data_IF_767739013093
#
_entry.id   IF_767739013093
#
_cell.length_a   1.000
_cell.length_b   1.000
_cell.length_c   1.000
_cell.angle_alpha   90.00
_cell.angle_beta   90.00
_cell.angle_gamma   90.00
#
_symmetry.space_group_name_H-M   'P 1'
#
loop_
_entity.id
_entity.type
_entity.pdbx_description
1 polymer ?
#
# COMPACT_ATOMS: atom_id res chain seq x y z
N UNK A 1 -4.13 -30.17 -5.56
CA UNK A 1 -4.67 -28.93 -4.82
C UNK A 1 -3.94 -27.41 -4.67
N UNK A 2 -2.49 -27.71 -4.51
CA UNK A 2 -1.58 -26.66 -4.93
C UNK A 2 -2.27 -25.64 -5.67
N UNK A 3 -2.62 -26.98 -6.82
CA UNK A 3 -3.37 -26.44 -8.11
C UNK A 3 -4.37 -25.40 -7.60
N UNK A 4 -5.00 -24.82 -6.95
CA UNK A 4 -5.83 -23.58 -6.45
C UNK A 4 -5.47 -22.44 -6.44
N UNK A 5 -4.48 -22.45 -6.00
CA UNK A 5 -3.45 -21.32 -5.90
C UNK A 5 -2.66 -20.55 -7.44
N UNK A 6 -2.25 -21.59 -7.96
CA UNK A 6 -1.57 -21.62 -9.35
C UNK A 6 -3.01 -21.50 -10.40
N UNK A 7 -4.09 -22.35 -9.93
CA UNK A 7 -5.62 -21.67 -10.83
C UNK A 7 -6.17 -20.59 -10.60
N UNK A 8 -5.89 -19.97 -8.92
CA UNK A 8 -6.75 -18.35 -9.17
C UNK A 8 -5.82 -17.59 -9.60
N UNK A 9 -4.44 -17.44 -9.65
CA UNK A 9 -3.32 -16.88 -10.64
C UNK A 9 -3.40 -17.09 -11.70
N UNK A 10 -3.52 -18.49 -12.40
CA UNK A 10 -3.68 -18.71 -13.95
C UNK A 10 -5.25 -18.30 -14.30
N UNK A 11 -6.32 -18.15 -13.65
CA UNK A 11 -7.77 -17.29 -13.74
C UNK A 11 -7.26 -16.01 -13.97
N UNK A 12 -6.79 -14.91 -12.93
CA UNK A 12 -6.62 -14.20 -12.73
C UNK A 12 -5.65 -13.57 -14.07
N UNK A 13 -4.75 -14.38 -14.11
CA UNK A 13 -4.24 -14.13 -16.07
C UNK A 13 -4.97 -14.29 -17.13
N UNK A 14 -5.61 -14.79 -17.12
CA UNK A 14 -6.61 -15.49 -17.88
C UNK A 14 -8.22 -15.04 -18.15
N UNK A 15 -8.54 -14.11 -17.45
CA UNK A 15 -9.25 -13.67 -17.00
C UNK A 15 -9.59 -12.15 -18.36
N UNK A 16 -10.56 -11.75 -18.83
CA UNK A 16 -10.89 -10.75 -19.87
C UNK A 16 -12.05 -10.25 -18.67
N UNK A 17 -12.29 -9.03 -18.63
CA UNK A 17 -13.68 -8.89 -17.89
C UNK A 17 -14.44 -7.98 -19.48
N UNK A 18 -15.73 -8.23 -19.18
CA UNK A 18 -16.53 -7.30 -19.74
C UNK A 18 -17.01 -5.99 -19.29
N UNK A 19 -16.41 -4.80 -19.82
CA UNK A 19 -16.65 -3.79 -19.45
C UNK A 19 -17.79 -3.27 -19.17
N UNK A 20 -18.70 -3.66 -19.50
CA UNK A 20 -20.34 -3.21 -19.00
C UNK A 20 -20.63 -3.66 -17.79
N UNK A 21 -20.11 -4.65 -17.18
CA UNK A 21 -20.60 -5.83 -16.05
C UNK A 21 -19.45 -5.26 -14.90
N UNK A 22 -18.44 -5.05 -15.16
CA UNK A 22 -16.98 -4.78 -14.14
C UNK A 22 -17.89 -4.48 -13.35
N UNK A 23 -18.44 -2.51 -12.94
CA UNK A 23 -19.45 -2.43 -11.92
C UNK A 23 -20.81 -3.09 -11.70
N UNK A 24 -21.35 -3.65 -10.76
CA UNK A 24 -22.89 -3.46 -10.73
C UNK A 24 -23.74 -2.28 -11.52
N UNK A 25 -24.71 -2.64 -12.62
CA UNK A 25 -25.57 -1.39 -12.68
C UNK A 25 -26.64 -1.10 -11.86
N UNK A 26 -26.96 -1.58 -10.81
CA UNK A 26 -27.99 -1.11 -9.83
C UNK A 26 -27.31 0.23 -9.43
N UNK A 27 -25.47 0.53 -9.05
CA UNK A 27 -25.23 1.34 -8.35
C UNK A 27 -25.07 2.59 -9.25
N UNK A 28 -25.36 3.82 -8.87
CA UNK A 28 -24.89 4.85 -9.39
C UNK A 28 -23.74 5.31 -9.22
N UNK A 29 -22.39 5.26 -9.22
CA UNK A 29 -21.06 5.96 -9.19
C UNK A 29 -21.32 7.63 -9.68
N UNK A 30 -20.77 8.54 -8.86
CA UNK A 30 -20.21 9.52 -9.69
C UNK A 30 -19.30 9.63 -10.66
N UNK A 31 -19.41 10.88 -11.06
CA UNK A 31 -18.75 10.95 -12.24
C UNK A 31 -17.05 12.28 -11.71
N UNK A 32 -16.46 11.52 -12.33
CA UNK A 32 -14.57 11.83 -11.38
C UNK A 32 -14.07 11.83 -12.69
N UNK A 33 -13.69 13.15 -13.34
CA UNK A 33 -12.98 13.53 -14.64
C UNK A 33 -12.47 14.52 -14.69
N UNK A 34 -12.03 15.17 -13.40
CA UNK A 34 -10.89 15.93 -13.72
C UNK A 34 -10.01 15.45 -14.11
N UNK A 35 -8.43 16.10 -14.49
CA UNK A 35 -7.41 16.16 -14.39
C UNK A 35 -6.40 16.90 -13.59
N UNK A 36 -6.44 16.71 -11.76
CA UNK A 36 -5.79 17.45 -10.70
C UNK A 36 -4.11 16.76 -10.96
N UNK A 37 -3.57 16.64 -12.10
CA UNK A 37 -2.34 16.97 -11.95
C UNK A 37 -1.56 18.49 -11.77
N UNK A 38 -0.82 18.69 -11.40
CA UNK A 38 -0.28 19.72 -10.39
C UNK A 38 0.75 19.90 -11.41
N UNK A 39 0.73 21.70 -12.03
CA UNK A 39 1.71 22.43 -12.99
C UNK A 39 2.95 22.12 -12.27
N UNK A 40 4.44 22.47 -13.05
CA UNK A 40 5.44 22.56 -12.34
C UNK A 40 5.52 23.88 -11.37
N UNK A 41 5.17 24.75 -11.48
CA UNK A 41 4.74 25.86 -11.01
C UNK A 41 4.26 25.12 -9.22
N UNK A 42 3.52 24.61 -8.82
CA UNK A 42 2.39 24.37 -8.20
C UNK A 42 2.85 23.15 -7.55
N UNK A 43 4.40 22.19 -7.89
CA UNK A 43 4.63 21.50 -7.32
C UNK A 43 5.11 21.83 -5.99
N UNK A 44 4.40 20.78 -4.97
CA UNK A 44 5.44 20.99 -3.30
C UNK A 44 5.41 19.48 -3.26
N UNK A 45 6.82 19.02 -3.44
CA UNK A 45 7.09 17.72 -3.56
C UNK A 45 8.28 17.81 -2.08
N UNK A 46 7.26 17.07 -1.33
CA UNK A 46 8.07 16.80 0.03
C UNK A 46 8.57 15.09 0.55
N UNK A 47 9.55 15.30 0.20
CA UNK A 47 10.75 13.79 0.20
C UNK A 47 9.93 13.30 2.02
N UNK A 48 9.39 11.66 2.48
CA UNK A 48 9.26 11.55 3.60
C UNK A 48 10.72 11.65 4.28
N UNK A 49 11.24 12.10 5.60
CA UNK A 49 12.23 11.82 6.20
C UNK A 49 12.51 10.77 6.44
N UNK A 50 13.67 10.59 5.88
CA UNK A 50 14.31 9.68 7.33
C UNK A 50 14.21 9.65 8.20
N UNK A 51 13.61 7.67 9.01
CA UNK A 51 13.66 7.84 10.45
C UNK A 51 12.47 8.16 10.56
N UNK A 52 10.77 8.03 9.37
CA UNK A 52 9.96 8.05 9.67
C UNK A 52 9.41 6.79 9.77
N UNK A 53 7.99 6.61 10.38
CA UNK A 53 7.50 5.23 10.61
C UNK A 53 7.28 4.41 9.26
N UNK A 54 6.90 5.11 7.84
CA UNK A 54 6.74 4.78 6.78
C UNK A 54 7.80 3.86 6.41
N UNK A 55 9.24 4.71 6.66
CA UNK A 55 10.01 4.25 6.38
C UNK A 55 10.81 2.80 7.18
N UNK A 56 10.48 2.67 8.74
CA UNK A 56 10.08 1.64 9.59
C UNK A 56 9.18 0.14 9.43
N UNK A 57 8.14 0.53 8.89
CA UNK A 57 7.73 -0.42 8.28
C UNK A 57 6.88 -1.28 6.61
N UNK A 58 7.13 -0.24 6.09
CA UNK A 58 6.36 -0.46 4.57
C UNK A 58 7.66 -0.71 3.72
N UNK A 59 8.83 -1.12 3.73
CA UNK A 59 9.83 -1.87 3.29
C UNK A 59 10.52 -3.04 4.01
N UNK A 60 9.49 -3.76 4.99
CA UNK A 60 9.73 -4.79 5.67
C UNK A 60 8.36 -6.22 4.69
N UNK A 61 9.46 -7.01 4.51
CA UNK A 61 9.26 -8.53 3.74
C UNK A 61 7.70 -9.46 4.15
N UNK A 62 7.71 -9.06 5.48
CA UNK A 62 6.74 -9.68 6.28
C UNK A 62 5.15 -8.78 5.83
N UNK A 63 5.18 -7.00 5.93
CA UNK A 63 4.61 -6.24 5.55
C UNK A 63 4.27 -6.34 4.02
N UNK A 64 5.06 -6.45 3.14
CA UNK A 64 4.80 -6.76 1.85
C UNK A 64 4.26 -7.86 1.63
N UNK A 65 4.56 -9.12 2.59
CA UNK A 65 4.41 -10.65 1.62
C UNK A 65 2.48 -10.79 2.10
N UNK A 66 2.05 -10.02 3.38
CA UNK A 66 0.82 -10.07 3.90
C UNK A 66 -0.02 -9.13 3.00
N UNK A 67 0.30 -7.51 3.39
CA UNK A 67 -0.21 -6.21 2.83
C UNK A 67 -0.43 -6.13 0.94
N UNK A 68 0.63 -6.90 0.40
CA UNK A 68 -0.02 -6.42 -0.79
C UNK A 68 -1.11 -6.90 -1.69
N UNK A 69 -1.77 -8.46 -0.93
CA UNK A 69 -2.91 -8.87 -1.74
C UNK A 69 -3.72 -8.33 -0.89
N UNK A 70 -4.28 -7.72 0.13
CA UNK A 70 -5.22 -6.42 0.60
C UNK A 70 -5.40 -5.80 -0.30
N UNK A 71 -4.50 -5.16 -1.01
CA UNK A 71 -4.54 -3.68 -2.26
C UNK A 71 -5.41 -4.05 -3.41
N UNK A 72 -5.77 -5.48 -4.18
CA UNK A 72 -6.17 -5.19 -4.85
C UNK A 72 -7.66 -5.58 -4.81
N UNK A 73 -8.50 -6.29 -3.92
CA UNK A 73 -9.42 -6.12 -3.42
C UNK A 73 -10.35 -4.80 -3.00
N UNK A 74 -9.12 -4.39 -2.31
CA UNK A 74 -9.96 -2.91 -1.60
C UNK A 74 -9.78 -1.80 -3.00
N UNK A 75 -8.66 -1.56 -4.07
CA UNK A 75 -9.08 -1.11 -4.73
C UNK A 75 -9.70 -1.05 -6.28
N UNK A 76 -9.80 -2.48 -6.22
CA UNK A 76 -11.30 -2.75 -6.75
C UNK A 76 -12.22 -2.56 -6.85
N UNK A 77 -12.27 -1.99 -5.22
CA UNK A 77 -13.55 -1.60 -4.90
C UNK A 77 -14.28 -0.73 -4.81
N UNK A 78 -13.62 0.23 -5.41
CA UNK A 78 -13.57 1.63 -6.09
C UNK A 78 -14.08 1.56 -7.28
N UNK A 79 -14.86 1.98 -8.03
CA UNK A 79 -15.88 1.99 -9.26
C UNK A 79 -14.60 2.23 -10.32
N UNK A 80 -14.32 3.37 -10.15
CA UNK A 80 -13.38 4.15 -11.20
C UNK A 80 -12.17 3.01 -11.39
N UNK A 81 -11.25 3.05 -10.27
CA UNK A 81 -10.26 2.23 -10.54
C UNK A 81 -10.46 0.36 -10.89
N UNK A 82 -11.96 -0.21 -10.63
CA UNK A 82 -12.21 -1.18 -11.13
C UNK A 82 -12.34 -1.17 -12.22
N UNK A 83 -13.16 -0.42 -12.91
CA UNK A 83 -13.16 -0.06 -14.46
C UNK A 83 -11.47 0.09 -15.40
N UNK A 84 -10.98 0.72 -14.35
CA UNK A 84 -9.59 1.13 -15.14
C UNK A 84 -8.68 0.20 -15.15
N UNK A 85 -8.46 -0.81 -14.10
CA UNK A 85 -7.70 -2.01 -13.75
C UNK A 85 -8.29 -2.95 -14.74
N UNK A 86 -9.74 -3.13 -15.12
CA UNK A 86 -10.68 -4.15 -16.01
C UNK A 86 -10.22 -3.68 -17.44
N UNK A 87 -10.27 -2.61 -17.57
CA UNK A 87 -9.48 -2.00 -19.09
C UNK A 87 -8.17 -1.84 -19.46
N UNK A 88 -7.22 -2.35 -18.45
CA UNK A 88 -5.77 -2.38 -18.43
C UNK A 88 -5.27 -3.29 -19.13
N UNK A 89 -4.22 -3.11 -19.86
CA UNK A 89 -3.69 -4.80 -20.56
C UNK A 89 -2.74 -5.63 -19.69
N UNK A 90 -3.05 -5.92 -18.68
CA UNK A 90 -2.99 -6.60 -18.10
C UNK A 90 -4.42 -8.14 -18.27
N UNK A 91 -5.39 -6.86 -18.21
CA UNK A 91 -6.74 -7.84 -18.44
C UNK A 91 -7.38 -7.59 -20.15
N UNK A 92 -6.73 -7.02 -21.23
CA UNK A 92 -7.10 -7.21 -22.31
C UNK A 92 -5.88 -7.50 -23.11
N UNK A 93 -6.10 -7.64 -24.49
CA UNK A 93 -4.84 -8.20 -25.98
C UNK A 93 -4.92 -9.80 -25.42
N UNK A 94 -3.50 -10.34 -25.42
CA UNK A 94 -3.49 -11.51 -25.87
C UNK A 94 -3.87 -12.14 -24.19
N UNK A 95 -4.38 -13.09 -24.12
CA UNK A 95 -4.98 -13.93 -22.80
C UNK A 95 -4.08 -15.20 -22.29
N UNK A 96 -2.83 -15.41 -23.39
CA UNK A 96 -1.91 -16.44 -22.82
C UNK A 96 -0.84 -16.54 -21.64
N UNK A 97 -1.18 -17.04 -20.67
CA UNK A 97 -0.49 -16.91 -19.54
C UNK A 97 1.26 -16.47 -19.54
N UNK A 98 1.94 -17.58 -20.80
CA UNK A 98 3.07 -16.58 -21.00
C UNK A 98 3.25 -15.14 -21.15
N UNK A 99 2.33 -14.41 -21.88
CA UNK A 99 2.35 -13.07 -22.20
C UNK A 99 2.03 -12.17 -21.40
N UNK A 100 0.69 -12.30 -20.65
CA UNK A 100 0.21 -12.31 -19.43
C UNK A 100 1.05 -12.28 -18.29
N UNK A 101 1.90 -13.01 -18.01
CA UNK A 101 2.91 -13.63 -17.33
C UNK A 101 3.87 -12.38 -16.98
N UNK A 102 4.61 -12.43 -18.42
CA UNK A 102 5.34 -11.71 -19.03
C UNK A 102 5.04 -9.99 -18.14
N UNK A 103 4.01 -9.32 -18.93
CA UNK A 103 3.80 -7.78 -19.15
C UNK A 103 3.32 -7.65 -17.62
N UNK A 104 2.62 -8.99 -16.46
CA UNK A 104 2.67 -8.68 -15.13
C UNK A 104 4.01 -8.54 -14.52
N UNK A 105 5.27 -9.04 -14.62
CA UNK A 105 6.71 -9.15 -14.34
C UNK A 105 6.91 -8.04 -14.82
N UNK A 106 7.02 -6.98 -15.57
CA UNK A 106 7.36 -6.22 -16.32
C UNK A 106 6.74 -5.04 -15.83
N UNK A 107 5.42 -4.85 -15.78
CA UNK A 107 4.62 -3.58 -14.97
C UNK A 107 4.74 -3.70 -13.47
N UNK A 108 5.20 -5.05 -12.91
CA UNK A 108 4.79 -4.93 -11.14
C UNK A 108 6.99 -4.15 -10.70
N UNK A 109 7.69 -4.69 -11.72
CA UNK A 109 8.89 -4.54 -11.53
C UNK A 109 9.11 -2.81 -11.79
N UNK A 110 8.71 -2.19 -12.55
CA UNK A 110 8.54 -0.92 -12.81
C UNK A 110 7.29 -0.53 -11.57
N UNK A 111 6.36 -0.28 -11.31
CA UNK A 111 5.68 -0.35 -10.14
C UNK A 111 6.69 0.07 -8.86
N UNK A 112 6.93 -1.37 -8.38
CA UNK A 112 7.65 -1.29 -7.02
C UNK A 112 9.09 -0.41 -7.56
N UNK A 113 9.64 -0.41 -8.28
CA UNK A 113 10.94 0.75 -8.56
C UNK A 113 10.40 1.86 -8.37
N UNK A 114 9.14 2.33 -8.86
CA UNK A 114 8.99 3.60 -8.74
C UNK A 114 8.13 4.15 -7.18
N UNK A 115 7.83 3.16 -6.77
CA UNK A 115 6.74 3.26 -5.48
C UNK A 115 7.47 3.65 -4.19
N UNK A 116 7.87 2.16 -4.28
CA UNK A 116 9.12 1.97 -3.07
C UNK A 116 10.49 3.40 -3.49
N UNK A 117 10.93 3.75 -5.09
CA UNK A 117 11.55 4.57 -4.79
C UNK A 117 11.52 5.92 -4.59
N UNK A 118 10.11 6.07 -4.63
CA UNK A 118 9.23 7.62 -3.81
C UNK A 118 9.72 8.00 -2.01
N UNK A 119 9.95 7.05 -1.25
CA UNK A 119 10.23 6.69 0.29
C UNK A 119 11.70 6.53 0.29
N UNK A 120 12.40 5.78 -0.55
CA UNK A 120 13.53 4.98 0.27
C UNK A 120 14.93 5.44 -0.79
N UNK A 121 14.60 6.22 -1.98
CA UNK A 121 15.53 6.91 -2.87
C UNK A 121 16.22 8.35 -2.31
N UNK A 122 17.32 8.45 -2.98
CA UNK A 122 17.73 10.14 -2.41
C UNK A 122 16.84 10.53 -3.00
N UNK A 123 16.48 11.81 -2.03
CA UNK A 123 15.36 12.54 -2.39
C UNK A 123 14.84 13.57 -4.29
N UNK A 124 15.82 13.91 -4.83
CA UNK A 124 16.14 14.16 -6.09
C UNK A 124 15.01 13.04 -7.09
N UNK A 125 15.87 11.91 -6.82
CA UNK A 125 15.28 10.01 -7.57
C UNK A 125 13.83 10.81 -7.45
N UNK A 126 13.28 10.21 -6.10
CA UNK A 126 12.23 10.12 -5.13
C UNK A 126 11.02 10.98 -5.75
N UNK A 127 11.23 12.34 -5.92
CA UNK A 127 10.98 13.16 -6.74
C UNK A 127 10.64 13.09 -8.28
N UNK A 128 11.48 12.48 -9.02
CA UNK A 128 11.22 12.14 -10.42
C UNK A 128 10.68 11.22 -10.45
N UNK A 129 10.45 9.89 -9.28
CA UNK A 129 9.73 8.83 -9.62
C UNK A 129 8.05 9.22 -9.01
N UNK A 130 8.04 9.77 -8.15
CA UNK A 130 6.66 10.44 -8.32
C UNK A 130 6.09 10.96 -9.71
N UNK A 131 6.83 11.52 -9.94
CA UNK A 131 6.26 12.29 -11.19
C UNK A 131 5.84 11.46 -12.62
N UNK A 132 6.69 10.09 -12.59
CA UNK A 132 6.99 8.87 -13.54
C UNK A 132 5.72 8.53 -13.26
N UNK A 133 5.12 7.94 -11.50
CA UNK A 133 3.74 7.33 -11.50
C UNK A 133 2.74 8.21 -11.58
N UNK A 134 2.54 9.47 -11.85
CA UNK A 134 1.59 10.55 -12.49
C UNK A 134 1.71 10.13 -13.46
N UNK A 135 2.42 10.45 -14.62
CA UNK A 135 2.54 10.50 -15.83
C UNK A 135 2.16 9.35 -16.57
N UNK A 136 2.48 7.94 -16.07
CA UNK A 136 1.84 6.76 -16.38
C UNK A 136 -0.07 6.35 -15.95
N UNK A 137 0.10 7.52 -15.50
CA UNK A 137 -1.52 7.35 -15.24
C UNK A 137 -2.58 8.41 -16.03
N UNK A 138 -1.90 9.68 -16.46
CA UNK A 138 -2.53 10.23 -17.04
C UNK A 138 -3.48 9.58 -18.93
N UNK A 139 -3.06 8.67 -19.11
CA UNK A 139 -3.75 8.13 -20.18
C UNK A 139 -4.91 7.28 -19.61
N UNK A 140 -5.02 6.92 -18.20
CA UNK A 140 -6.01 5.92 -17.73
C UNK A 140 -7.02 6.70 -17.48
N UNK A 141 -7.95 6.76 -18.30
CA UNK A 141 -9.33 7.50 -18.74
C UNK A 141 -10.02 6.39 -19.19
N UNK A 142 -11.60 6.61 -18.88
CA UNK A 142 -12.88 5.82 -19.70
C UNK A 142 -14.22 5.85 -19.58
N UNK A 143 -14.49 5.24 -19.80
CA UNK A 143 -16.38 5.05 -19.34
C UNK A 143 -16.66 4.59 -18.50
N UNK A 144 -17.75 4.95 -17.68
CA UNK A 144 -18.40 3.96 -16.86
C UNK A 144 -19.85 3.95 -17.44
N UNK A 145 -20.58 3.02 -16.66
CA UNK A 145 -22.07 3.16 -17.01
C UNK A 145 -22.85 4.67 -17.27
N UNK A 146 -22.99 5.56 -16.33
CA UNK A 146 -23.63 6.75 -16.24
C UNK A 146 -22.75 7.92 -16.32
N UNK A 147 -21.26 7.89 -16.89
CA UNK A 147 -20.19 9.12 -17.24
C UNK A 147 -19.27 8.63 -17.53
N UNK A 148 -18.33 9.24 -17.20
CA UNK A 148 -16.68 9.17 -17.25
C UNK A 148 -15.53 8.82 -16.11
N UNK A 149 -14.74 8.90 -16.37
CA UNK A 149 -13.38 8.91 -15.49
C UNK A 149 -12.47 8.69 -15.77
N UNK A 150 -11.51 9.73 -14.61
CA UNK A 150 -10.07 9.73 -15.19
C UNK A 150 -9.47 9.36 -13.73
N UNK A 151 -8.27 8.76 -13.77
CA UNK A 151 -7.12 7.88 -12.79
C UNK A 151 -6.38 9.36 -12.11
N UNK A 152 -6.39 10.61 -13.15
CA UNK A 152 -6.12 11.58 -11.78
C UNK A 152 -6.88 12.76 -11.31
N UNK A 153 -8.04 12.20 -11.16
CA UNK A 153 -9.30 12.74 -10.33
C UNK A 153 -8.77 12.46 -8.58
N UNK A 154 -8.85 13.80 -8.33
CA UNK A 154 -8.04 14.03 -7.13
C UNK A 154 -8.61 13.14 -5.85
N UNK A 155 -9.92 12.52 -6.33
CA UNK A 155 -10.78 11.68 -5.15
C UNK A 155 -10.00 10.59 -5.25
N UNK A 156 -10.11 9.81 -6.41
CA UNK A 156 -9.72 8.67 -7.20
C UNK A 156 -8.24 7.94 -6.94
N UNK A 157 -7.05 9.07 -6.92
CA UNK A 157 -5.75 9.46 -6.80
C UNK A 157 -5.64 9.29 -5.35
N UNK A 158 -6.13 10.08 -4.62
CA UNK A 158 -6.16 10.11 -3.37
C UNK A 158 -6.41 8.76 -2.57
N UNK A 159 -7.09 7.93 -3.23
CA UNK A 159 -7.81 7.02 -2.67
C UNK A 159 -7.39 5.63 -2.96
N UNK A 160 -6.44 5.62 -4.60
CA UNK A 160 -5.50 4.72 -4.51
C UNK A 160 -4.16 5.13 -3.04
N UNK A 161 -3.58 6.31 -3.35
CA UNK A 161 -2.99 6.22 -1.83
C UNK A 161 -3.73 5.70 -0.68
N UNK A 162 -4.23 5.63 -0.13
CA UNK A 162 -5.04 5.16 0.97
C UNK A 162 -5.49 3.49 0.91
N UNK A 163 -5.56 2.86 -0.14
CA UNK A 163 -5.43 1.55 -0.13
C UNK A 163 -3.45 0.83 0.37
N UNK A 164 -2.69 2.02 -0.11
CA UNK A 164 -1.30 1.88 0.33
C UNK A 164 -1.27 2.22 2.02
N UNK A 165 -1.09 3.38 2.24
CA UNK A 165 -1.06 3.98 3.89
C UNK A 165 -1.76 3.15 5.01
N UNK A 166 -3.34 3.04 3.98
CA UNK A 166 -3.93 2.71 5.37
C UNK A 166 -4.34 0.99 5.57
N UNK A 167 -4.65 0.72 4.17
CA UNK A 167 -4.62 -1.14 3.73
C UNK A 167 -3.53 -2.10 3.85
N UNK A 168 -2.59 -1.76 3.07
CA UNK A 168 -1.33 -2.02 3.00
C UNK A 168 -0.46 -1.77 3.96
N UNK A 169 -0.53 -0.95 4.52
CA UNK A 169 0.26 -0.63 5.72
C UNK A 169 0.19 -0.87 7.12
N UNK A 170 -0.92 0.36 7.70
CA UNK A 170 -1.23 0.48 8.95
C UNK A 170 -2.32 -0.41 9.23
N UNK A 171 -2.77 -1.47 8.80
CA UNK A 171 -3.96 -2.37 9.11
C UNK A 171 -3.14 -3.59 8.98
N UNK A 172 -1.74 -3.62 8.13
CA UNK A 172 -1.57 -4.70 8.48
C UNK A 172 -0.23 -4.93 9.49
N UNK A 173 0.33 -3.75 9.64
CA UNK A 173 1.08 -3.50 10.93
C UNK A 173 1.08 -3.54 12.23
N UNK A 174 -0.33 -3.17 12.20
CA UNK A 174 -1.81 -2.82 13.20
C UNK A 174 -1.48 -4.29 13.83
N UNK A 175 -2.15 -5.53 13.29
CA UNK A 175 -1.99 -7.01 13.26
C UNK A 175 -0.79 -7.64 13.95
N UNK A 176 0.28 -7.29 12.80
CA UNK A 176 1.47 -8.24 12.91
C UNK A 176 2.48 -7.71 14.43
N UNK A 177 2.25 -6.18 14.38
CA UNK A 177 3.55 -5.85 15.84
C UNK A 177 2.55 -4.92 16.76
N UNK A 178 1.37 -5.31 16.69
CA UNK A 178 0.29 -4.53 17.83
C UNK A 178 -0.80 -5.22 18.17
N UNK A 179 -0.82 -6.76 17.84
CA UNK A 179 -2.01 -7.69 18.22
C UNK A 179 -3.12 -6.85 17.89
N UNK A 180 -3.45 -6.45 16.41
CA UNK A 180 -4.66 -5.52 16.07
C UNK A 180 -5.29 -4.21 16.78
N UNK A 181 -4.28 -3.68 17.86
CA UNK A 181 -4.33 -2.63 18.25
C UNK A 181 -3.11 -2.03 18.57
N UNK A 182 -2.88 -1.24 17.46
CA UNK A 182 -1.86 0.31 17.30
C UNK A 182 -2.50 1.19 18.06
N UNK A 183 -1.40 1.80 18.53
CA UNK A 183 -1.79 3.38 19.53
C UNK A 183 -2.27 4.18 18.43
N UNK A 184 -3.36 4.96 18.77
CA UNK A 184 -3.64 6.03 18.08
C UNK A 184 -2.80 6.63 17.24
N UNK A 185 -1.68 7.45 18.34
CA UNK A 185 -0.82 7.89 17.96
C UNK A 185 0.25 7.51 16.88
N UNK A 186 0.68 6.25 16.93
CA UNK A 186 1.28 5.88 15.97
C UNK A 186 0.79 6.18 14.34
N UNK A 187 -1.13 5.93 14.71
CA UNK A 187 -1.75 5.63 13.07
C UNK A 187 -1.55 7.25 12.59
N UNK A 188 -2.26 8.04 13.51
CA UNK A 188 -1.72 9.62 13.37
C UNK A 188 -0.50 10.04 12.57
N UNK A 189 0.88 9.30 13.30
CA UNK A 189 1.88 9.90 12.38
C UNK A 189 2.12 9.21 11.49
N UNK A 190 1.75 8.18 11.15
CA UNK A 190 1.66 7.38 9.75
C UNK A 190 0.98 8.10 8.83
N UNK A 191 -0.16 8.88 9.42
CA UNK A 191 -1.21 9.57 8.51
C UNK A 191 -0.18 11.04 8.22
N UNK A 192 0.53 11.60 8.86
CA UNK A 192 0.96 13.14 8.46
C UNK A 192 1.81 12.43 7.91
N UNK A 193 3.08 11.38 7.76
CA UNK A 193 3.88 10.97 7.24
C UNK A 193 3.25 10.70 5.96
N UNK A 194 2.59 10.14 5.41
CA UNK A 194 1.75 9.86 4.04
C UNK A 194 1.06 10.87 3.64
N UNK A 195 0.98 12.06 4.07
CA UNK A 195 1.09 13.75 3.45
C UNK A 195 2.47 13.61 2.58
N UNK A 196 3.40 13.76 3.48
CA UNK A 196 4.56 14.32 2.61
C UNK A 196 4.85 13.02 1.36
N UNK A 197 4.29 11.89 1.63
CA UNK A 197 4.40 10.97 0.53
C UNK A 197 3.64 11.44 -0.50
N UNK A 198 1.85 11.64 -0.03
CA UNK A 198 1.36 12.13 -1.13
C UNK A 198 1.49 13.14 -2.09
N UNK A 199 2.48 14.51 -1.67
CA UNK A 199 2.51 15.02 -2.04
C UNK A 199 3.74 14.63 -3.55
N UNK A 200 4.63 14.29 -2.90
CA UNK A 200 5.30 13.51 -4.01
C UNK A 200 5.11 13.22 -5.62
N UNK A 201 3.60 12.74 -5.58
CA UNK A 201 2.71 12.38 -6.89
C UNK A 201 2.65 13.63 -7.48
N UNK A 202 2.36 14.99 -7.31
CA UNK A 202 2.26 16.11 -7.84
C UNK A 202 0.95 15.93 -8.91
N UNK A 203 -0.07 15.45 -7.41
CA UNK A 203 -1.75 15.26 -7.96
C UNK A 203 -2.30 16.20 -6.89
N UNK A 204 -3.48 17.03 -7.10
CA UNK A 204 -4.08 17.94 -6.35
C UNK A 204 -4.28 17.08 -4.46
N UNK A 205 -4.15 17.80 -3.74
CA UNK A 205 -4.53 17.35 -2.12
C UNK A 205 -5.94 18.08 -1.86
N UNK A 206 -6.75 17.99 -2.61
CA UNK A 206 -8.34 18.71 -2.20
C UNK A 206 -8.96 17.63 -1.39
N UNK A 207 -8.92 16.64 -1.90
CA UNK A 207 -9.29 14.75 -1.25
C UNK A 207 -8.43 14.63 -0.29
N UNK A 208 -7.41 14.98 0.29
CA UNK A 208 -6.98 14.48 1.49
C UNK A 208 -7.25 15.43 2.18
N UNK A 209 -7.89 14.56 3.59
CA UNK A 209 -8.17 14.75 4.94
C UNK A 209 -7.04 15.75 5.90
N UNK A 210 -7.21 16.80 6.23
CA UNK A 210 -6.70 17.83 6.78
C UNK A 210 -6.09 16.99 8.64
N UNK A 211 -6.69 16.35 9.32
CA UNK A 211 -6.75 15.81 10.38
C UNK A 211 -6.94 14.23 10.67
N UNK A 212 -6.69 13.28 11.26
CA UNK A 212 -6.46 12.13 11.35
C UNK A 212 -8.09 11.71 11.75
N UNK A 213 -8.70 12.46 12.37
CA UNK A 213 -10.04 12.37 12.40
C UNK A 213 -10.94 12.49 11.68
N UNK A 214 -10.76 13.56 10.69
CA UNK A 214 -11.16 13.82 9.04
C UNK A 214 -10.82 12.65 8.75
N UNK A 215 -10.11 12.07 8.40
CA UNK A 215 -9.79 11.19 7.69
C UNK A 215 -10.34 9.52 8.32
N UNK A 216 -10.53 9.21 9.33
CA UNK A 216 -11.57 8.12 9.84
C UNK A 216 -12.75 8.43 9.44
N UNK A 217 -13.71 9.52 9.49
CA UNK A 217 -14.56 10.40 8.74
C UNK A 217 -14.54 9.56 7.07
N UNK A 218 -13.73 10.21 6.79
CA UNK A 218 -13.73 10.10 5.19
C UNK A 218 -13.66 8.43 4.52
N UNK A 219 -12.77 7.81 5.29
CA UNK A 219 -12.81 6.23 5.36
C UNK A 219 -13.89 5.71 5.92
N UNK A 220 -14.59 6.18 6.68
CA UNK A 220 -15.97 5.41 7.00
C UNK A 220 -16.72 5.95 6.20
N UNK A 221 -16.93 6.89 5.53
CA UNK A 221 -17.85 6.91 4.28
C UNK A 221 -17.62 6.62 3.08
N UNK A 222 -15.90 6.33 2.68
CA UNK A 222 -16.34 5.56 1.45
C UNK A 222 -16.39 4.07 2.06
N UNK A 223 -16.07 3.81 2.75
CA UNK A 223 -16.06 1.98 2.87
C UNK A 223 -17.44 1.32 3.28
N UNK A 224 -18.77 2.49 3.28
CA UNK A 224 -20.09 2.11 3.68
C UNK A 224 -20.79 2.77 2.39
N UNK A 225 -20.26 3.89 1.74
CA UNK A 225 -21.17 4.26 0.62
C UNK A 225 -20.56 4.58 -0.92
N UNK A 226 -19.43 4.36 -1.17
CA UNK A 226 -18.53 4.21 -2.43
C UNK A 226 -18.37 3.55 -2.72
N UNK A 227 -17.28 2.37 -2.21
CA UNK A 227 -17.16 0.99 -2.37
C UNK A 227 -18.47 0.11 -2.66
N UNK A 228 -18.05 -0.54 -3.98
CA UNK A 228 -19.26 -1.43 -4.36
C UNK A 228 -18.57 -3.00 -4.63
N UNK A 229 -18.73 -4.12 -4.71
CA UNK A 229 -18.25 -5.26 -4.81
C UNK A 229 -18.22 -5.71 -6.40
N UNK A 230 -17.16 -5.42 -7.21
CA UNK A 230 -17.04 -5.14 -8.60
C UNK A 230 -16.27 -6.67 -8.81
N UNK A 231 -16.47 -6.61 -9.98
CA UNK A 231 -15.66 -8.47 -10.92
C UNK A 231 -14.82 -8.10 -10.36
N UNK A 232 -13.70 -7.03 -10.30
CA UNK A 232 -12.07 -7.25 -10.11
C UNK A 232 -11.85 -7.35 -8.62
N UNK A 233 -12.62 -6.79 -7.62
CA UNK A 233 -12.76 -7.46 -6.24
C UNK A 233 -12.82 -8.77 -6.33
N UNK A 234 -14.14 -9.10 -6.49
CA UNK A 234 -14.77 -10.67 -6.56
C UNK A 234 -12.90 -11.44 -7.32
N UNK A 235 -12.77 -11.22 -7.89
CA UNK A 235 -11.83 -11.87 -8.87
C UNK A 235 -10.33 -12.23 -7.69
N UNK A 236 -9.98 -10.84 -7.26
CA UNK A 236 -9.20 -10.63 -6.49
C UNK A 236 -9.13 -11.23 -5.12
N UNK A 237 -10.25 -11.46 -4.75
CA UNK A 237 -10.75 -11.95 -3.22
C UNK A 237 -11.04 -13.80 -3.60
N UNK A 238 -11.35 -14.36 -4.69
CA UNK A 238 -11.33 -15.95 -4.99
C UNK A 238 -10.26 -16.13 -4.21
N UNK A 239 -9.03 -16.23 -4.01
CA UNK A 239 -8.20 -16.82 -3.63
C UNK A 239 -8.02 -16.89 -1.87
N UNK A 240 -9.03 -15.88 -1.28
CA UNK A 240 -9.15 -16.13 0.18
C UNK A 240 -10.43 -15.96 0.37
N UNK A 241 -12.03 -16.46 -0.31
CA UNK A 241 -13.30 -16.83 0.01
C UNK A 241 -12.77 -18.23 1.07
N UNK A 242 -12.22 -19.27 0.37
CA UNK A 242 -12.29 -20.49 0.84
C UNK A 242 -11.03 -20.65 2.02
N UNK A 243 -10.70 -21.59 3.28
CA UNK A 243 -9.77 -22.04 3.93
C UNK A 243 -9.61 -23.37 3.34
N UNK A 244 -7.91 -23.21 2.60
CA UNK A 244 -7.34 -23.91 2.12
C UNK A 244 -7.08 -24.66 3.35
N UNK A 245 -6.87 -26.32 3.10
CA UNK A 245 -6.21 -27.17 3.84
C UNK A 245 -4.29 -27.40 2.48
N UNK A 246 -3.65 -27.68 3.90
CA UNK A 246 -2.50 -28.08 3.62
C UNK A 246 -2.59 -29.15 2.11
N UNK A 247 -1.62 -29.05 1.15
CA UNK A 247 -1.19 -29.78 0.04
C UNK A 247 -1.00 -31.36 0.85
N UNK A 248 -1.87 -32.33 0.19
CA UNK A 248 -1.57 -33.66 0.96
C UNK A 248 -0.21 -34.27 0.49
N UNK A 249 -0.24 -33.54 -0.75
CA UNK A 249 1.36 -34.46 -1.10
C UNK A 249 3.16 -33.40 -0.31
N UNK A 250 2.22 -32.74 0.13
CA UNK A 250 3.59 -31.83 0.70
C UNK A 250 4.43 -32.48 1.97
N UNK A 251 5.78 -32.13 2.12
CA UNK A 251 6.44 -33.29 3.37
C UNK A 251 6.19 -32.34 4.76
N UNK A 252 6.11 -33.56 5.53
CA UNK A 252 5.74 -33.10 6.91
C UNK A 252 6.53 -31.86 7.60
N UNK A 253 8.08 -31.52 7.15
CA UNK A 253 8.50 -30.36 7.37
C UNK A 253 7.80 -29.15 6.63
N UNK A 254 7.34 -29.13 5.65
CA UNK A 254 6.75 -27.55 4.91
C UNK A 254 5.26 -27.81 5.59
N UNK A 255 4.20 -28.82 5.72
CA UNK A 255 3.49 -28.84 6.38
C UNK A 255 3.06 -28.01 7.78
N UNK A 256 4.52 -28.46 8.33
CA UNK A 256 4.90 -27.71 9.97
C UNK A 256 5.23 -26.08 9.53
N UNK A 257 5.97 -25.99 8.91
CA UNK A 257 6.97 -24.52 8.73
C UNK A 257 6.31 -23.73 7.71
N UNK A 258 5.59 -24.29 6.78
CA UNK A 258 5.59 -23.70 5.27
C UNK A 258 3.92 -23.35 5.32
N UNK A 259 3.33 -24.06 5.75
CA UNK A 259 2.02 -24.17 5.60
C UNK A 259 1.20 -23.00 6.43
N UNK A 260 1.82 -23.25 7.80
CA UNK A 260 1.28 -22.28 8.70
C UNK A 260 1.10 -20.26 8.33
N UNK A 261 2.36 -20.14 7.28
CA UNK A 261 2.54 -18.85 6.78
C UNK A 261 1.33 -18.75 5.70
N UNK A 262 1.06 -19.94 4.56
CA UNK A 262 0.41 -19.83 3.60
C UNK A 262 -1.32 -19.43 3.69
N UNK A 263 -1.47 -20.37 4.92
CA UNK A 263 -2.88 -20.42 5.50
C UNK A 263 -3.23 -18.93 6.08
N UNK A 264 -2.26 -18.03 6.87
CA UNK A 264 -2.41 -17.14 7.75
C UNK A 264 -2.49 -16.07 6.57
N UNK A 265 -1.84 -16.16 5.66
CA UNK A 265 -2.13 -15.23 4.46
C UNK A 265 -3.61 -14.71 4.40
N UNK A 266 -4.74 -15.87 4.11
CA UNK A 266 -6.20 -15.46 4.47
C UNK A 266 -6.45 -14.22 5.53
N UNK A 267 -5.96 -14.92 6.80
CA UNK A 267 -6.31 -14.52 7.51
C UNK A 267 -6.26 -13.09 8.13
N UNK A 268 -4.42 -12.68 7.58
CA UNK A 268 -3.86 -11.18 7.65
C UNK A 268 -5.08 -10.26 6.96
N UNK A 269 -4.85 -11.23 5.52
CA UNK A 269 -5.73 -10.09 4.48
C UNK A 269 -7.37 -9.69 4.93
N UNK A 270 -7.87 -10.58 5.32
CA UNK A 270 -9.36 -10.45 5.89
C UNK A 270 -9.68 -9.73 6.89
N UNK A 271 -9.02 -9.81 7.86
CA UNK A 271 -8.92 -9.30 8.92
C UNK A 271 -8.70 -7.96 8.98
N UNK A 272 -7.46 -7.57 7.98
CA UNK A 272 -7.13 -6.26 7.24
C UNK A 272 -8.28 -4.81 7.17
N UNK A 273 -9.59 -6.10 6.35
CA UNK A 273 -10.86 -5.21 6.13
C UNK A 273 -11.67 -5.39 7.72
N UNK A 274 -12.59 -3.58 7.44
CA UNK A 274 -13.36 -4.01 8.99
C UNK A 274 -14.95 -4.31 8.35
N UNK A 275 -15.81 -4.87 9.58
CA UNK A 275 -16.57 -5.91 9.22
C UNK A 275 -17.36 -5.45 8.22
N UNK A 276 -18.30 -4.11 8.25
CA UNK A 276 -18.95 -3.94 6.96
C UNK A 276 -18.18 -3.75 5.60
N UNK A 277 -16.65 -3.62 5.07
CA UNK A 277 -16.03 -4.26 3.82
C UNK A 277 -16.29 -5.61 3.47
N UNK A 278 -15.59 -6.63 5.14
CA UNK A 278 -16.00 -8.08 4.60
C UNK A 278 -17.24 -8.48 4.35
N UNK A 279 -18.42 -8.02 4.37
CA UNK A 279 -19.54 -8.16 4.44
C UNK A 279 -20.05 -7.46 2.54
N UNK A 280 -19.58 -6.65 2.59
CA UNK A 280 -19.89 -6.22 0.72
C UNK A 280 -18.84 -6.91 0.10
N UNK A 281 -17.95 -7.28 0.51
CA UNK A 281 -16.94 -8.48 -0.26
C UNK A 281 -17.68 -10.21 -0.16
N UNK A 282 -18.45 -9.88 0.58
CA UNK A 282 -19.03 -11.45 0.81
C UNK A 282 -18.05 -12.60 1.57
N UNK A 283 -17.05 -12.09 2.02
CA UNK A 283 -16.35 -12.79 3.11
C UNK A 283 -16.25 -13.26 4.40
N UNK A 284 -16.51 -14.33 4.69
CA UNK A 284 -17.21 -15.30 6.29
C UNK A 284 -16.09 -14.84 7.09
N UNK A 285 -16.19 -14.23 8.09
CA UNK A 285 -15.48 -14.92 9.31
C UNK A 285 -16.07 -15.08 10.31
N UNK A 286 -15.38 -15.93 11.05
CA UNK A 286 -16.00 -17.14 12.21
C UNK A 286 -14.97 -17.53 13.02
N UNK A 287 -15.70 -17.86 14.45
CA UNK A 287 -14.78 -18.44 15.37
C UNK A 287 -13.48 -19.05 15.01
N UNK A 288 -13.59 -20.03 14.55
CA UNK A 288 -12.06 -20.58 13.34
C UNK A 288 -11.44 -19.75 13.07
N UNK A 289 -11.66 -18.86 11.99
CA UNK A 289 -10.47 -18.68 11.91
C UNK A 289 -10.04 -16.62 12.43
N UNK A 290 -10.87 -16.74 13.89
CA UNK A 290 -10.04 -16.24 15.18
C UNK A 290 -9.21 -16.52 15.80
N UNK A 291 -9.48 -18.00 16.37
CA UNK A 291 -8.70 -19.13 16.68
C UNK A 291 -7.17 -19.24 15.83
N UNK A 292 -7.39 -19.30 14.37
CA UNK A 292 -5.97 -19.93 13.16
C UNK A 292 -5.50 -18.13 13.25
N UNK A 293 -6.34 -16.75 13.08
CA UNK A 293 -5.77 -15.74 13.43
C UNK A 293 -4.47 -15.64 14.87
N UNK A 294 -5.29 -15.95 15.89
CA UNK A 294 -4.80 -15.55 17.10
C UNK A 294 -3.49 -16.54 17.46
N UNK A 295 -3.88 -18.03 17.01
CA UNK A 295 -2.71 -18.97 16.57
C UNK A 295 -1.06 -18.79 16.22
N UNK A 296 -2.03 -18.14 14.84
CA UNK A 296 -0.50 -17.44 14.14
C UNK A 296 0.06 -16.60 14.60
N UNK A 297 -0.42 -15.62 15.20
CA UNK A 297 0.01 -14.37 15.37
C UNK A 297 0.67 -14.44 17.08
N UNK A 298 0.35 -15.23 17.54
CA UNK A 298 1.19 -15.93 18.89
C UNK A 298 2.97 -16.61 18.33
N UNK A 299 2.29 -17.44 17.35
CA UNK A 299 3.64 -18.04 16.57
C UNK A 299 4.74 -17.00 15.93
N UNK A 300 4.04 -16.13 14.92
CA UNK A 300 4.62 -15.11 14.35
C UNK A 300 5.86 -14.05 15.56
N UNK A 301 5.18 -13.54 16.81
CA UNK A 301 5.39 -13.10 17.69
C UNK A 301 6.82 -13.60 18.06
N UNK A 302 6.39 -15.01 18.52
CA UNK A 302 8.05 -15.45 18.68
C UNK A 302 9.53 -15.56 17.92
N UNK A 303 8.72 -15.88 16.68
CA UNK A 303 9.70 -16.26 15.61
C UNK A 303 10.34 -14.61 15.74
N UNK A 304 9.30 -13.85 15.31
CA UNK A 304 10.59 -12.64 14.56
C UNK A 304 10.69 -11.83 15.95
N UNK A 305 10.37 -12.00 17.42
CA UNK A 305 11.37 -11.40 18.75
C UNK A 305 12.85 -11.86 18.57
N UNK A 306 13.07 -13.45 18.03
CA UNK A 306 14.35 -13.62 17.60
C UNK A 306 14.82 -13.49 16.21
N UNK A 307 13.63 -13.25 15.03
CA UNK A 307 14.85 -12.79 13.55
C UNK A 307 15.03 -11.76 14.14
N UNK A 308 14.44 -10.38 14.28
CA UNK A 308 14.62 -9.44 14.65
C UNK A 308 15.76 -9.16 15.06
N UNK A 309 16.05 -10.12 15.99
CA UNK A 309 17.93 -9.37 17.38
C UNK A 309 18.74 -10.35 16.33
N UNK A 310 18.26 -11.36 15.76
CA UNK A 310 19.72 -11.92 15.16
C UNK A 310 19.77 -11.91 13.77
N UNK A 311 18.50 -11.55 12.90
CA UNK A 311 18.51 -11.50 11.48
C UNK A 311 19.64 -10.17 10.87
N UNK A 312 20.21 -9.96 9.88
CA UNK A 312 20.84 -8.87 9.38
C UNK A 312 19.41 -8.13 8.52
N UNK A 313 19.34 -7.01 8.47
CA UNK A 313 18.39 -6.32 7.91
C UNK A 313 17.74 -6.86 6.03
N UNK A 314 18.52 -7.21 5.59
CA UNK A 314 18.28 -8.04 4.32
C UNK A 314 17.80 -9.07 3.93
N UNK A 315 17.66 -9.74 5.43
CA UNK A 315 16.84 -10.68 5.05
C UNK A 315 15.32 -10.30 6.05
N UNK A 316 15.31 -9.61 6.69
CA UNK A 316 13.77 -8.59 7.56
C UNK A 316 12.89 -7.48 5.99
N UNK A 317 14.21 -6.77 5.31
CA UNK A 317 13.82 -5.54 5.03
C UNK A 317 13.90 -5.74 3.03
N UNK A 318 12.85 -5.17 2.11
CA UNK A 318 13.30 -5.44 0.74
C UNK A 318 14.76 -4.48 0.50
N UNK A 319 15.78 -5.42 -0.62
CA UNK A 319 16.68 -4.55 -1.02
C UNK A 319 16.58 -2.61 -1.07
N UNK A 320 15.67 -2.53 -1.60
CA UNK A 320 15.31 -1.52 -1.57
C UNK A 320 15.48 0.03 -0.44
N UNK A 321 14.71 -0.29 0.64
CA UNK A 321 15.11 -0.07 1.77
C UNK A 321 16.02 -0.15 2.61
N UNK A 322 16.73 -1.45 2.53
CA UNK A 322 18.17 -1.65 3.05
C UNK A 322 19.18 -0.85 2.33
N UNK A 323 18.85 -0.62 1.28
CA UNK A 323 20.12 0.67 0.87
C UNK A 323 19.68 1.94 1.16
N UNK A 324 18.37 2.58 1.82
CA UNK A 324 17.70 3.42 2.15
C UNK A 324 18.72 3.87 3.42
N UNK A 325 18.25 2.68 4.23
CA UNK A 325 19.04 2.79 5.55
C UNK A 325 20.17 2.69 5.58
N UNK A 326 20.91 1.70 4.76
CA UNK A 326 22.43 2.25 4.59
C UNK A 326 22.81 3.32 4.26
N UNK A 327 22.52 4.67 3.33
CA UNK A 327 22.77 5.42 2.74
C UNK A 327 22.91 6.52 3.79
N UNK A 328 21.44 6.90 4.28
CA UNK A 328 21.17 7.73 5.81
C UNK A 328 21.61 7.19 6.94
N UNK A 329 22.24 5.86 7.02
CA UNK A 329 23.35 5.47 8.25
C UNK A 329 22.05 5.19 9.46
N UNK A 330 20.82 4.63 9.48
CA UNK A 330 19.67 4.38 10.12
C UNK A 330 19.60 3.37 10.35
N UNK A 331 19.64 2.42 11.53
CA UNK A 331 19.17 1.35 11.72
C UNK A 331 17.67 1.48 11.94
N UNK A 332 17.00 0.66 11.23
CA UNK A 332 14.97 1.00 11.44
C UNK A 332 14.49 0.00 12.68
N UNK A 333 15.45 -0.74 13.51
CA UNK A 333 15.27 -0.83 15.07
C UNK A 333 15.26 0.19 16.25
N UNK A 334 15.83 1.29 16.17
CA UNK A 334 15.74 2.59 16.35
C UNK A 334 14.99 3.69 16.20
N UNK A 335 13.96 3.50 15.30
CA UNK A 335 12.85 4.31 15.06
C UNK A 335 11.82 3.78 15.87
N UNK A 336 11.60 5.13 16.55
CA UNK A 336 10.37 5.22 17.54
C UNK A 336 9.46 6.19 17.18
N UNK A 337 8.14 6.39 18.21
CA UNK A 337 7.41 7.49 17.65
C UNK A 337 7.59 8.33 17.95
N UNK A 338 8.30 8.61 18.92
CA UNK A 338 9.29 10.38 19.26
C UNK A 338 9.96 10.77 18.26
N UNK A 339 11.38 9.57 17.65
CA UNK A 339 11.93 10.11 16.68
C UNK A 339 11.67 10.27 15.51
N UNK A 340 10.25 9.62 14.94
CA UNK A 340 9.45 9.86 13.60
C UNK A 340 9.27 11.08 13.79
N UNK A 341 8.50 11.62 14.95
CA UNK A 341 7.83 12.88 14.89
C UNK A 341 9.07 13.72 15.08
N UNK A 342 9.93 13.82 15.55
CA UNK A 342 10.99 14.84 15.64
C UNK A 342 11.62 14.92 13.92
N UNK A 343 11.28 13.78 13.50
CA UNK A 343 12.54 13.63 11.75
C UNK A 343 11.23 14.79 10.95
N UNK A 344 9.83 14.16 11.21
CA UNK A 344 9.08 14.91 10.30
C UNK A 344 8.80 16.33 10.85
N UNK A 345 8.97 16.81 11.82
CA UNK A 345 9.30 18.17 12.56
C UNK A 345 10.46 19.09 11.92
N UNK A 346 11.38 18.44 11.83
CA UNK A 346 13.02 19.07 11.31
C UNK A 346 12.73 19.12 9.78
N UNK A 347 11.97 18.00 9.14
CA UNK A 347 12.03 18.00 7.60
C UNK A 347 10.70 19.14 7.19
N UNK A 348 9.72 19.27 8.02
CA UNK A 348 8.92 20.58 7.45
C UNK A 348 9.56 21.87 8.04
N UNK A 349 10.60 22.02 9.39
CA UNK A 349 10.79 23.25 9.55
C UNK A 349 12.09 23.22 8.62
N UNK A 350 12.85 22.98 7.93
CA UNK A 350 13.82 22.77 6.83
C UNK A 350 13.09 23.53 5.61
N UNK A 351 11.90 22.82 5.29
CA UNK A 351 11.12 23.56 4.23
C UNK A 351 10.86 24.79 4.35
N UNK A 352 10.21 25.43 6.03
CA UNK A 352 9.60 26.42 5.90
C UNK A 352 10.73 27.37 5.88
N UNK A 353 11.96 27.41 6.36
CA UNK A 353 13.18 28.23 6.41
C UNK A 353 13.13 28.87 4.82
N UNK A 354 13.38 30.01 5.34
CA UNK A 354 14.00 31.30 4.30
C UNK A 354 15.07 30.62 3.15
N UNK A 355 15.51 30.33 1.87
CA UNK A 355 16.17 30.04 1.20
C UNK A 355 17.88 31.26 1.77
N UNK A 356 18.50 30.91 2.50
CA UNK A 356 19.34 32.43 2.69
C UNK A 356 20.25 32.13 4.27
N UNK A 357 20.19 30.78 4.53
CA UNK A 357 21.41 30.81 5.94
C UNK A 357 21.86 29.59 5.64
N UNK A 358 23.02 29.76 5.00
CA UNK A 358 24.15 29.04 4.95
C UNK A 358 24.95 28.93 6.11
N UNK A 359 24.39 27.89 7.08
CA UNK A 359 24.97 27.40 8.46
C UNK A 359 26.55 26.90 8.33
N UNK A 360 27.11 28.03 7.71
CA UNK A 360 29.08 27.86 7.78
C UNK A 360 29.76 28.94 7.88
N UNK A 361 29.05 29.92 8.88
CA UNK A 361 29.93 30.93 9.37
C UNK A 361 29.24 30.78 10.77
N UNK A 362 29.61 29.85 12.14
CA UNK A 362 29.42 30.29 13.65
C UNK A 362 30.94 29.85 14.08
N UNK A 363 31.91 29.14 13.25
CA UNK A 363 33.19 28.59 13.92
C UNK A 363 34.43 29.37 13.28
N UNK A 364 34.63 30.46 13.51
CA UNK A 364 35.95 31.17 13.02
C UNK A 364 36.28 32.30 12.88
N UNK A 365 36.34 32.63 14.70
CA UNK A 365 37.26 34.34 14.83
C UNK A 365 38.02 33.65 15.94
N UNK A 366 39.23 33.80 16.03
CA UNK A 366 39.83 33.82 17.09
C UNK A 366 39.76 35.27 17.86
N UNK A 367 39.68 34.66 18.96
CA UNK A 367 40.09 36.44 19.59
C UNK A 367 41.33 36.85 19.76
N UNK A 368 40.91 38.23 19.42
CA UNK A 368 42.83 39.23 19.82
C UNK A 368 42.26 39.40 21.09
N UNK A 369 43.42 39.02 22.02
CA UNK A 369 44.58 39.96 23.13
C UNK A 369 44.98 39.76 23.19
#
# INVERSE_FOLDING_TARGET
MAFRGIRAFKKIMQTTFDPEQVVPNEVRVPELTGDHSLSRQNLLQHPIPPGSLIWKYWGRLDVAFFGNPVMGPIAGAWPQMAQATAGSVLFTGDTSLRARAKIYKERTQRSHEYIYGTVYYAPEDAKKFGLKTRNMHKPVKGKLHDGTFNALNAETFYFAHVTFFQYLLTAVVEQLYFDGAMPREMKEQIFEESKEWYSMWGVDDSSQPDTYDDFERYLEDIERNHLVNSQVSQLMLEQFTERRPAPRWWPAVMKKFVWPWLAARRQIVVNSYPPHVKELFGVEWGPEDEEISRRFMQMYRRVYAVAERLLPLKFLYLPVAVRGFEREGIDPRDITLESARHALRESRARHDAPEGVNVEQANGMPAAT
#
